data_IF_876742995683
#
_entry.id   IF_876742995683
#
_cell.length_a   1.000
_cell.length_b   1.000
_cell.length_c   1.000
_cell.angle_alpha   90.00
_cell.angle_beta   90.00
_cell.angle_gamma   90.00
#
_symmetry.space_group_name_H-M   'P 1'
#
loop_
_entity.id
_entity.type
_entity.pdbx_description
1 polymer ?
#
# COMPACT_ATOMS: atom_id res chain seq x y z
N UNK A 1 -10.95 -23.27 9.16
CA UNK A 1 -10.13 -22.11 9.65
C UNK A 1 -9.98 -21.81 10.90
N UNK A 2 -8.69 -22.25 11.72
CA UNK A 2 -9.24 -21.22 13.44
C UNK A 2 -9.36 -19.98 13.93
N UNK A 3 -9.85 -19.61 14.78
CA UNK A 3 -10.58 -18.73 15.20
C UNK A 3 -9.22 -17.52 15.45
N UNK A 4 -8.98 -16.58 15.35
CA UNK A 4 -7.87 -15.90 15.93
C UNK A 4 -7.92 -15.26 17.08
N UNK A 5 -6.63 -15.15 18.24
CA UNK A 5 -7.22 -15.10 19.43
C UNK A 5 -6.93 -13.58 19.36
N UNK A 6 -7.11 -12.88 20.39
CA UNK A 6 -7.27 -10.91 20.32
C UNK A 6 -5.52 -10.53 20.45
N UNK A 7 -4.84 -11.69 21.44
CA UNK A 7 -3.38 -11.34 21.17
C UNK A 7 -2.89 -11.06 19.41
N UNK A 8 -3.57 -12.60 18.59
CA UNK A 8 -3.17 -12.58 16.95
C UNK A 8 -3.39 -11.71 16.57
N UNK A 9 -4.92 -10.45 16.84
CA UNK A 9 -5.20 -9.90 16.41
C UNK A 9 -4.06 -8.34 16.24
N UNK A 10 -3.84 -8.48 17.55
CA UNK A 10 -3.28 -7.50 18.02
C UNK A 10 -1.52 -7.40 17.89
N UNK A 11 -1.23 -8.36 17.43
CA UNK A 11 0.21 -8.83 17.02
C UNK A 11 -0.08 -8.73 15.49
N UNK A 12 -0.97 -8.74 14.26
CA UNK A 12 -1.02 -8.78 13.37
C UNK A 12 -1.17 -7.54 13.19
N UNK A 13 -1.99 -6.28 13.71
CA UNK A 13 -2.50 -5.37 13.58
C UNK A 13 -0.85 -4.32 13.90
N UNK A 14 0.44 -4.76 14.67
CA UNK A 14 1.34 -3.96 15.31
C UNK A 14 2.34 -4.27 13.87
N UNK A 15 2.29 -5.76 13.49
CA UNK A 15 3.25 -6.32 12.07
C UNK A 15 2.75 -5.40 10.81
N UNK A 16 1.78 -5.34 10.44
CA UNK A 16 0.91 -4.63 9.76
C UNK A 16 1.25 -2.90 9.05
N UNK A 17 1.26 -2.58 10.49
CA UNK A 17 1.66 -1.07 10.28
C UNK A 17 3.40 -0.90 10.65
N UNK A 18 3.81 -1.89 11.60
CA UNK A 18 5.96 -1.86 10.88
C UNK A 18 6.32 -1.98 10.22
N UNK A 19 5.72 -3.13 9.25
CA UNK A 19 6.04 -3.52 7.92
C UNK A 19 5.93 -2.63 7.12
N UNK A 20 5.04 -2.06 7.06
CA UNK A 20 4.70 -0.50 6.19
C UNK A 20 5.50 0.70 6.91
N UNK A 21 5.57 0.91 7.98
CA UNK A 21 6.33 1.90 8.39
C UNK A 21 7.67 1.97 7.96
N UNK A 22 8.27 1.03 8.10
CA UNK A 22 9.63 0.16 7.41
C UNK A 22 9.48 -0.41 5.95
N UNK A 23 8.64 0.04 5.47
CA UNK A 23 8.87 -0.60 3.82
C UNK A 23 9.45 0.31 2.38
N UNK A 24 9.28 1.58 2.83
CA UNK A 24 9.56 2.71 2.61
C UNK A 24 11.59 2.71 2.57
N UNK A 25 11.95 2.80 4.34
CA UNK A 25 12.94 2.55 4.38
C UNK A 25 14.02 1.08 4.17
N UNK A 26 12.85 -0.15 4.02
CA UNK A 26 13.77 -1.45 3.73
C UNK A 26 14.09 -1.35 1.91
N UNK A 27 12.85 -0.54 0.99
CA UNK A 27 13.23 -0.17 -0.34
C UNK A 27 14.21 0.80 -0.45
N UNK A 28 14.54 2.08 0.23
CA UNK A 28 15.77 2.50 -0.01
C UNK A 28 16.70 1.89 0.25
N UNK A 29 16.85 1.04 1.24
CA UNK A 29 18.44 0.45 1.76
C UNK A 29 18.59 -0.54 0.96
N UNK A 30 17.85 -1.77 0.22
CA UNK A 30 18.31 -2.59 -0.62
C UNK A 30 18.54 -2.22 -2.14
N UNK A 31 17.42 -0.86 -2.41
CA UNK A 31 18.26 0.42 -3.49
C UNK A 31 19.40 0.52 -3.44
N UNK A 32 20.04 1.06 -2.25
CA UNK A 32 21.26 1.33 -1.94
C UNK A 32 22.37 0.71 -2.07
N UNK A 33 22.41 -0.81 -1.28
CA UNK A 33 22.75 -1.95 -1.08
C UNK A 33 23.13 -2.71 -2.80
N UNK A 34 21.96 -2.52 -3.12
CA UNK A 34 22.15 -2.94 -4.77
C UNK A 34 23.25 -2.12 -5.87
N UNK A 35 23.06 -0.83 -5.34
CA UNK A 35 24.35 0.70 -5.98
C UNK A 35 25.75 0.15 -5.70
N UNK A 36 25.93 0.30 -4.10
CA UNK A 36 26.80 -0.47 -3.91
C UNK A 36 27.81 -1.97 -4.34
N UNK A 37 26.94 -2.62 -4.27
CA UNK A 37 27.45 -3.99 -5.47
C UNK A 37 27.64 -3.59 -6.34
N UNK A 38 27.03 -2.93 -7.14
CA UNK A 38 26.90 -2.82 -8.78
C UNK A 38 27.72 -1.89 -9.39
N UNK A 39 27.87 -0.72 -8.76
CA UNK A 39 28.61 0.60 -9.28
C UNK A 39 27.87 1.16 -10.14
N UNK A 40 26.85 0.46 -10.43
CA UNK A 40 26.07 0.67 -11.76
C UNK A 40 24.12 1.57 -11.48
N UNK A 41 23.52 2.45 -11.27
CA UNK A 41 22.00 2.77 -11.22
C UNK A 41 21.31 1.57 -11.63
N UNK A 42 20.81 0.99 -11.01
CA UNK A 42 19.74 0.43 -11.52
C UNK A 42 18.40 1.25 -12.25
N UNK A 43 18.53 2.29 -11.37
CA UNK A 43 17.65 3.22 -11.74
C UNK A 43 17.82 3.41 -13.63
N UNK A 44 16.75 3.24 -14.15
CA UNK A 44 16.56 3.79 -15.26
C UNK A 44 17.22 5.82 -15.05
N UNK A 45 18.05 5.89 -16.13
CA UNK A 45 17.90 7.21 -16.65
C UNK A 45 16.94 8.22 -16.79
N UNK A 46 16.46 8.99 -15.98
CA UNK A 46 15.27 9.51 -15.50
C UNK A 46 15.75 11.23 -16.28
N UNK A 47 15.12 11.45 -17.49
CA UNK A 47 15.37 12.81 -18.00
C UNK A 47 14.80 13.83 -16.85
N UNK A 48 15.56 15.02 -16.42
CA UNK A 48 14.53 15.83 -15.33
C UNK A 48 13.59 16.22 -15.84
N UNK A 49 13.41 16.43 -17.02
CA UNK A 49 12.25 16.84 -17.90
C UNK A 49 11.16 16.44 -17.84
N UNK A 50 10.95 14.91 -17.94
CA UNK A 50 10.07 13.91 -17.35
C UNK A 50 9.80 13.79 -16.28
N UNK A 51 10.17 14.39 -14.89
CA UNK A 51 9.98 14.41 -13.82
C UNK A 51 8.54 14.85 -13.28
N UNK A 52 8.31 16.37 -13.57
CA UNK A 52 6.49 16.46 -13.71
C UNK A 52 5.86 15.56 -14.10
N UNK A 53 5.82 15.00 -15.89
CA UNK A 53 4.81 14.33 -16.22
C UNK A 53 5.11 13.23 -14.82
N UNK A 54 5.83 12.54 -14.28
CA UNK A 54 5.89 11.31 -13.72
C UNK A 54 5.03 11.36 -12.29
N UNK A 55 5.38 12.65 -11.85
CA UNK A 55 4.53 12.78 -10.55
C UNK A 55 2.89 13.11 -11.00
N UNK A 56 2.79 13.60 -12.31
CA UNK A 56 1.23 13.79 -12.60
C UNK A 56 0.86 11.93 -12.80
N UNK A 57 1.33 11.44 -13.02
CA UNK A 57 0.93 9.79 -13.19
C UNK A 57 0.77 9.35 -11.85
N UNK A 58 1.76 9.39 -10.91
CA UNK A 58 1.93 9.25 -9.28
C UNK A 58 0.88 9.92 -8.90
N UNK A 59 0.22 10.94 -9.06
CA UNK A 59 -0.31 11.89 -8.12
C UNK A 59 -2.24 10.86 -8.86
N UNK A 60 -1.95 10.64 -10.13
CA UNK A 60 -3.71 10.10 -10.29
C UNK A 60 -3.37 9.24 -10.28
N UNK A 61 -2.91 8.00 -10.38
CA UNK A 61 -2.63 6.33 -9.71
C UNK A 61 -3.17 6.98 -7.99
N UNK A 62 -2.17 7.47 -7.30
CA UNK A 62 -2.89 7.42 -5.57
C UNK A 62 -4.17 7.52 -5.83
N UNK A 63 -4.87 9.25 -5.69
CA UNK A 63 -5.97 9.28 -5.81
C UNK A 63 -7.26 8.14 -6.51
N UNK A 64 -6.16 7.71 -7.74
CA UNK A 64 -7.66 7.00 -8.46
C UNK A 64 -7.50 5.23 -7.41
N UNK A 65 -6.66 5.03 -7.25
CA UNK A 65 -6.70 3.09 -6.01
C UNK A 65 -7.41 3.96 -5.10
N UNK A 66 -7.22 5.46 -4.57
CA UNK A 66 -7.80 5.46 -2.95
C UNK A 66 -9.19 5.48 -3.31
N UNK A 67 -9.70 6.02 -4.36
CA UNK A 67 -11.03 5.70 -4.55
C UNK A 67 -11.36 4.18 -4.90
N UNK A 68 -10.91 3.59 -5.44
CA UNK A 68 -11.10 2.11 -5.62
C UNK A 68 -10.55 1.43 -4.20
N UNK A 69 -9.92 1.64 -3.53
CA UNK A 69 -9.45 0.76 -2.24
C UNK A 69 -10.75 1.21 -1.51
N UNK A 70 -11.51 2.64 -1.51
CA UNK A 70 -12.75 2.83 -1.05
C UNK A 70 -13.91 2.25 -0.98
N UNK A 71 -14.12 1.81 -2.61
CA UNK A 71 -15.41 1.32 -3.44
C UNK A 71 -15.41 -0.29 -2.51
N UNK A 72 -14.24 -0.56 -2.40
CA UNK A 72 -14.15 -2.45 -1.82
C UNK A 72 -14.66 -2.02 -0.53
N UNK A 73 -14.29 -1.10 0.47
CA UNK A 73 -14.39 -0.85 1.46
C UNK A 73 -15.95 -0.81 2.06
N UNK A 74 -16.97 0.29 1.06
CA UNK A 74 -18.28 0.34 0.73
C UNK A 74 -18.89 -1.28 0.48
N UNK A 75 -18.15 -1.92 -0.53
CA UNK A 75 -18.77 -3.23 -0.80
C UNK A 75 -18.78 -4.03 -0.07
N UNK A 76 -18.06 -4.48 0.84
CA UNK A 76 -17.70 -5.28 2.52
C UNK A 76 -18.25 -5.30 3.25
N UNK A 77 -18.81 -3.54 3.20
CA UNK A 77 -19.97 -3.35 4.62
C UNK A 77 -21.17 -3.58 3.74
N UNK A 78 -21.71 -3.52 2.73
CA UNK A 78 -22.79 -3.71 1.49
C UNK A 78 -23.32 -5.67 1.84
N UNK A 79 -21.80 -6.35 1.68
CA UNK A 79 -22.45 -7.49 1.79
C UNK A 79 -22.48 -8.15 3.32
N UNK A 80 -22.05 -7.33 4.12
CA UNK A 80 -21.65 -7.88 5.38
C UNK A 80 -22.48 -8.80 6.21
N UNK A 81 -23.56 -8.86 6.05
CA UNK A 81 -24.88 -9.58 6.38
C UNK A 81 -24.93 -10.60 5.80
N UNK A 82 -23.95 -11.18 4.81
CA UNK A 82 -23.70 -12.93 3.88
C UNK A 82 -23.10 -13.76 4.94
N UNK A 83 -23.83 -14.78 5.35
CA UNK A 83 -23.36 -15.68 6.28
C UNK A 83 -21.65 -15.81 6.42
N UNK A 84 -21.35 -16.32 5.24
CA UNK A 84 -20.11 -16.65 4.74
C UNK A 84 -18.92 -15.40 5.22
N UNK A 85 -19.24 -14.25 5.03
CA UNK A 85 -18.88 -12.74 5.64
C UNK A 85 -19.05 -12.40 7.05
N UNK A 86 -20.13 -13.27 7.80
CA UNK A 86 -20.23 -13.34 9.35
C UNK A 86 -19.42 -14.06 9.88
N UNK A 87 -18.97 -15.26 9.28
CA UNK A 87 -18.04 -15.99 9.85
C UNK A 87 -16.59 -15.84 9.75
N UNK A 88 -16.32 -15.15 8.66
CA UNK A 88 -14.61 -14.63 8.44
C UNK A 88 -14.60 -13.11 9.21
N UNK A 89 -15.96 -12.14 9.89
CA UNK A 89 -16.14 -11.56 10.62
C UNK A 89 -15.62 -11.88 12.27
N UNK A 90 -16.69 -13.19 13.05
CA UNK A 90 -16.53 -13.91 13.49
C UNK A 90 -15.25 -14.50 14.23
N UNK A 91 -14.43 -14.74 13.14
CA UNK A 91 -12.80 -15.12 13.31
C UNK A 91 -11.92 -14.21 13.42
N UNK A 92 -12.06 -12.89 13.69
CA UNK A 92 -10.82 -11.81 13.62
C UNK A 92 -10.31 -11.43 12.72
N UNK A 93 -10.46 -12.18 11.48
CA UNK A 93 -9.71 -12.32 10.06
C UNK A 93 -9.95 -10.49 9.65
N UNK A 94 -11.88 -10.42 9.48
CA UNK A 94 -11.65 -8.60 9.66
C UNK A 94 -10.95 -7.51 9.85
N UNK A 95 -11.15 -7.91 11.33
CA UNK A 95 -9.79 -6.95 12.11
C UNK A 95 -8.62 -6.84 11.60
N UNK A 96 -7.95 -7.61 10.86
CA UNK A 96 -6.30 -7.74 10.20
C UNK A 96 -6.75 -6.79 8.86
N UNK A 97 -7.72 -7.49 8.33
CA UNK A 97 -8.10 -6.78 7.06
C UNK A 97 -8.49 -5.50 6.78
N UNK A 98 -9.58 -5.06 7.84
CA UNK A 98 -9.31 -3.42 8.00
C UNK A 98 -8.14 -2.77 8.40
N UNK A 99 -7.23 -3.48 9.05
CA UNK A 99 -5.78 -2.64 9.29
C UNK A 99 -4.75 -2.57 8.39
N UNK A 100 -4.94 -3.29 7.12
CA UNK A 100 -4.63 -3.64 6.23
C UNK A 100 -5.27 -2.40 5.24
N UNK A 101 -6.07 -2.49 4.73
CA UNK A 101 -6.80 -1.39 4.19
C UNK A 101 -6.92 0.21 4.64
N UNK A 102 -7.19 0.34 5.96
CA UNK A 102 -6.44 1.64 6.47
C UNK A 102 -4.76 1.49 6.46
N UNK A 103 -4.32 0.99 6.20
CA UNK A 103 -3.17 1.52 5.99
C UNK A 103 -2.74 2.02 4.59
N UNK A 104 -3.53 0.96 3.78
CA UNK A 104 -2.77 1.52 2.18
C UNK A 104 -3.82 2.63 1.88
N UNK A 105 -4.38 3.27 2.50
CA UNK A 105 -5.22 4.58 2.33
C UNK A 105 -4.49 5.47 3.16
N UNK A 106 -3.81 5.48 3.89
CA UNK A 106 -3.34 6.56 4.18
C UNK A 106 -1.86 6.17 3.66
N UNK A 107 -0.87 5.54 2.94
CA UNK A 107 -0.03 5.34 2.58
C UNK A 107 -0.23 6.00 1.20
N UNK A 108 -1.50 5.72 0.76
CA UNK A 108 -1.90 6.36 -0.72
C UNK A 108 -1.81 7.70 -0.16
N UNK A 109 -2.48 8.53 0.43
CA UNK A 109 -2.64 9.42 0.76
C UNK A 109 -0.99 10.63 1.14
N UNK A 110 -0.08 9.55 1.94
CA UNK A 110 1.09 9.92 2.35
C UNK A 110 1.95 10.10 0.75
N UNK A 111 1.58 9.20 -0.21
CA UNK A 111 2.61 9.17 -1.12
C UNK A 111 1.69 10.96 -2.24
N UNK A 112 0.47 10.96 -1.99
CA UNK A 112 -0.08 11.94 -2.59
C UNK A 112 0.54 13.20 -1.98
N UNK A 113 0.36 13.39 -0.84
CA UNK A 113 1.22 14.60 0.16
C UNK A 113 2.74 14.38 -0.18
N UNK A 114 3.32 13.63 -0.87
CA UNK A 114 4.75 13.73 -0.26
C UNK A 114 4.87 14.19 -1.88
N UNK A 115 4.24 13.92 -3.26
CA UNK A 115 4.21 14.39 -4.58
C UNK A 115 4.27 15.85 -4.24
N UNK A 116 2.78 16.53 -3.76
CA UNK A 116 2.74 17.47 -3.26
C UNK A 116 3.56 18.58 -3.03
N UNK A 117 4.45 18.01 -1.95
CA UNK A 117 5.29 18.56 -1.12
C UNK A 117 7.02 18.63 -2.21
N UNK A 118 7.02 17.87 -3.10
CA UNK A 118 8.42 17.78 -4.19
C UNK A 118 7.72 18.99 -4.92
N UNK A 119 6.41 19.21 -5.06
CA UNK A 119 6.38 20.01 -6.66
C UNK A 119 6.00 21.01 -5.92
N UNK A 120 6.43 21.91 -4.54
CA UNK A 120 6.20 22.75 -3.78
C UNK A 120 6.81 23.46 -3.70
N UNK A 121 8.50 22.71 -3.14
CA UNK A 121 9.64 22.53 -2.84
C UNK A 121 10.58 22.71 -3.69
N UNK A 122 11.32 22.04 -4.42
CA UNK A 122 12.29 21.82 -5.55
C UNK A 122 11.91 19.93 -5.67
N UNK A 123 11.82 19.68 -6.78
CA UNK A 123 12.15 18.93 -8.01
C UNK A 123 13.87 18.16 -7.65
N UNK A 124 13.90 17.43 -6.55
CA UNK A 124 15.46 16.61 -6.27
C UNK A 124 15.10 15.37 -6.81
N UNK A 125 16.14 14.07 -7.16
CA UNK A 125 16.12 13.43 -7.44
C UNK A 125 16.06 12.73 -6.37
N UNK A 126 16.61 12.96 -5.09
CA UNK A 126 16.41 12.07 -3.72
C UNK A 126 14.75 12.21 -3.05
N UNK A 127 13.76 13.23 -3.33
CA UNK A 127 12.73 13.15 -3.29
C UNK A 127 12.00 11.92 -4.52
N UNK A 128 12.19 11.98 -5.50
CA UNK A 128 12.08 11.01 -7.13
C UNK A 128 11.96 9.38 -6.35
N UNK A 129 13.31 9.08 -5.60
CA UNK A 129 13.33 8.15 -4.97
C UNK A 129 12.50 7.58 -3.94
N UNK A 130 12.31 8.61 -2.91
CA UNK A 130 11.12 8.47 -2.00
C UNK A 130 9.94 8.16 -2.51
N UNK A 131 9.38 8.85 -3.27
CA UNK A 131 7.93 8.92 -3.95
C UNK A 131 7.72 7.68 -4.72
N UNK A 132 8.96 6.90 -5.55
CA UNK A 132 8.97 6.05 -6.22
C UNK A 132 8.92 4.64 -5.14
N UNK A 133 9.91 4.78 -4.12
CA UNK A 133 9.48 3.81 -3.42
C UNK A 133 8.01 3.28 -2.12
N UNK A 134 8.16 4.49 -2.12
CA UNK A 134 6.20 4.62 -1.60
C UNK A 134 5.49 4.05 -2.59
N UNK A 135 5.48 4.01 -3.72
CA UNK A 135 4.76 3.37 -5.16
C UNK A 135 4.59 2.25 -5.11
N UNK A 136 5.85 1.87 -4.82
CA UNK A 136 6.15 0.02 -4.69
C UNK A 136 5.21 -0.15 -3.65
N UNK A 137 5.58 0.12 -1.91
CA UNK A 137 5.01 -0.30 -1.84
C UNK A 137 3.06 -0.12 -1.28
N UNK A 138 2.83 0.78 -2.18
CA UNK A 138 1.51 0.84 -2.42
C UNK A 138 1.03 -0.25 -3.50
N UNK A 139 2.19 -0.61 -4.42
CA UNK A 139 1.41 -1.48 -5.10
C UNK A 139 1.45 -3.01 -4.09
N UNK A 140 2.17 -3.10 -3.53
CA UNK A 140 1.95 -4.25 -2.39
C UNK A 140 1.49 -3.96 -1.44
N UNK A 141 0.60 -3.31 -1.14
CA UNK A 141 -0.62 -3.31 -0.11
C UNK A 141 -1.82 -3.49 -1.23
N UNK A 142 -1.88 -2.90 -2.83
CA UNK A 142 -2.71 -3.15 -3.52
C UNK A 142 -2.95 -4.50 -3.62
N UNK A 143 -1.79 -5.13 -4.22
CA UNK A 143 -1.76 -6.77 -4.19
C UNK A 143 -2.56 -7.64 -3.48
N UNK A 144 -2.17 -7.33 -1.94
CA UNK A 144 -2.11 -7.93 -0.89
C UNK A 144 -3.83 -7.76 -0.58
N UNK A 145 -4.57 -6.26 -0.75
CA UNK A 145 -5.79 -6.25 -0.71
C UNK A 145 -6.79 -7.02 -1.84
N UNK A 146 -6.18 -7.01 -2.95
CA UNK A 146 -6.78 -7.81 -4.16
C UNK A 146 -6.67 -9.34 -3.76
N UNK A 147 -5.91 -9.69 -3.45
CA UNK A 147 -5.24 -11.12 -3.16
C UNK A 147 -6.68 -11.47 -1.93
N UNK A 148 -6.55 -10.58 -0.55
CA UNK A 148 -8.03 -11.19 0.33
C UNK A 148 -9.25 -10.75 -0.23
N UNK A 149 -9.56 -9.90 -1.24
CA UNK A 149 -11.01 -9.75 -1.58
C UNK A 149 -11.52 -10.87 -2.60
N UNK A 150 -10.47 -11.65 -3.65
CA UNK A 150 -10.49 -12.14 -4.47
C UNK A 150 -10.65 -13.60 -4.04
N UNK A 151 -10.29 -13.87 -2.82
CA UNK A 151 -10.34 -15.11 -2.00
C UNK A 151 -11.32 -15.24 -0.93
N UNK A 152 -12.26 -14.36 -0.77
CA UNK A 152 -13.11 -14.22 -0.22
C UNK A 152 -14.25 -14.00 -1.15
N UNK A 153 -14.12 -13.71 -2.66
CA UNK A 153 -15.27 -13.81 -3.03
C UNK A 153 -15.26 -15.11 -4.15
N UNK A 154 -14.36 -15.59 -3.89
CA UNK A 154 -14.04 -17.38 -4.35
C UNK A 154 -14.88 -18.35 -3.31
N UNK A 155 -14.91 -18.12 -1.94
CA UNK A 155 -14.90 -18.34 -1.12
C UNK A 155 -17.23 -18.74 -0.89
N UNK A 156 -17.35 -18.15 -1.52
CA UNK A 156 -18.96 -17.48 -1.23
C UNK A 156 -19.58 -18.30 -2.43
N UNK A 157 -18.90 -19.07 -3.77
CA UNK A 157 -19.43 -19.60 -4.58
C UNK A 157 -19.16 -21.46 -4.61
#
# INVERSE_FOLDING_TARGET
>A
MEMLTENDEKCWKRVIWLLSALGVPIILGIYHLLFMWKGSSLFPAINPENISTMLGIITTFSITMTGFIAAIGAYLLSISRNPTFSEWRNKGYLTVFFNLYGVSIIFLLATFGTCLMMLLTSMSMWWLKIVLSQVILNLIHIVAITYIVVSQAKASD
#
